data_IF_200802281052
#
_entry.id   IF_200802281052
#
_cell.length_a   1.000
_cell.length_b   1.000
_cell.length_c   1.000
_cell.angle_alpha   90.00
_cell.angle_beta   90.00
_cell.angle_gamma   90.00
#
_symmetry.space_group_name_H-M   'P 1'
#
loop_
_entity.id
_entity.type
_entity.pdbx_description
1 polymer ?
#
# COMPACT_ATOMS: atom_id res chain seq x y z
N UNK A 1 2.54 -18.31 -2.41
CA UNK A 1 2.13 -17.40 -2.12
C UNK A 1 2.80 -16.72 -0.68
N UNK A 2 3.86 -15.45 -0.83
CA UNK A 2 4.70 -15.32 0.11
C UNK A 2 4.36 -14.00 0.98
N UNK A 3 4.47 -13.67 2.20
CA UNK A 3 3.88 -12.75 2.90
C UNK A 3 5.06 -11.29 3.04
N UNK A 4 5.60 -10.43 3.28
CA UNK A 4 5.97 -9.55 3.52
C UNK A 4 5.72 -8.50 4.66
N UNK A 5 6.55 -8.04 5.97
CA UNK A 5 5.89 -6.83 6.95
C UNK A 5 6.63 -6.15 6.40
N UNK A 6 5.79 -4.90 6.56
CA UNK A 6 6.54 -3.50 6.20
C UNK A 6 5.21 -2.47 7.04
N UNK A 7 5.50 -1.22 6.10
CA UNK A 7 4.38 -0.24 6.37
C UNK A 7 4.06 0.67 5.63
N UNK A 8 2.91 1.46 5.40
CA UNK A 8 2.10 2.05 4.66
C UNK A 8 2.09 3.83 5.00
N UNK A 9 2.27 4.56 4.42
CA UNK A 9 1.83 5.81 4.81
C UNK A 9 1.77 6.73 3.53
N UNK A 10 0.46 7.52 4.15
CA UNK A 10 -0.38 7.89 3.21
C UNK A 10 -0.20 9.61 3.40
N UNK A 11 0.56 10.84 2.91
CA UNK A 11 0.32 12.27 3.15
C UNK A 11 -0.36 12.60 2.54
N UNK A 12 -0.47 13.80 2.97
CA UNK A 12 -1.52 15.00 2.26
C UNK A 12 -1.48 15.72 1.20
N UNK A 13 -0.87 15.08 -0.02
CA UNK A 13 -0.73 15.54 -1.46
C UNK A 13 -1.19 14.70 -2.40
N UNK A 14 -2.26 13.18 -1.82
CA UNK A 14 -2.60 11.99 -2.72
C UNK A 14 -1.64 11.07 -2.98
N UNK A 15 -0.66 11.18 -2.25
CA UNK A 15 0.21 10.97 -2.58
C UNK A 15 0.52 9.10 -1.24
N UNK A 16 0.95 8.00 -1.41
CA UNK A 16 1.17 7.23 -0.67
C UNK A 16 2.28 6.50 -0.91
N UNK A 17 3.45 6.37 0.39
CA UNK A 17 4.31 5.24 0.33
C UNK A 17 4.22 3.60 1.00
N UNK A 18 4.62 2.56 0.48
CA UNK A 18 4.43 1.72 0.89
C UNK A 18 5.97 0.61 0.80
N UNK A 19 6.49 0.43 2.15
CA UNK A 19 7.43 -0.45 2.08
C UNK A 19 7.81 -1.29 2.98
N UNK A 20 8.38 -2.12 1.92
CA UNK A 20 7.81 -3.93 2.61
C UNK A 20 10.15 -4.41 2.49
N UNK A 21 10.12 -5.23 4.03
CA UNK A 21 11.70 -6.33 3.56
C UNK A 21 11.15 -7.21 2.84
N UNK A 22 12.21 -7.57 1.99
CA UNK A 22 11.97 -9.13 1.46
C UNK A 22 12.95 -9.96 1.01
N UNK A 23 13.59 -10.92 2.07
CA UNK A 23 14.83 -11.40 2.04
C UNK A 23 16.14 -10.09 2.32
N UNK A 24 15.95 -9.43 3.52
CA UNK A 24 17.04 -8.17 3.47
C UNK A 24 17.08 -7.35 2.59
N UNK A 25 16.22 -7.64 1.68
CA UNK A 25 16.35 -6.23 0.59
C UNK A 25 14.72 -4.89 0.85
N UNK A 26 14.67 -4.29 0.70
CA UNK A 26 13.43 -3.43 0.87
C UNK A 26 12.94 -3.23 -0.66
N UNK A 27 11.93 -3.16 -0.83
CA UNK A 27 10.81 -2.52 -1.57
C UNK A 27 9.88 -1.44 -1.40
N UNK A 28 10.18 -0.20 -2.38
CA UNK A 28 9.15 0.23 -2.41
C UNK A 28 8.22 0.80 -3.58
N UNK A 29 6.99 1.13 -2.90
CA UNK A 29 6.30 1.52 -3.89
C UNK A 29 5.86 3.14 -3.83
N UNK A 30 6.13 4.29 -4.32
CA UNK A 30 5.28 5.35 -4.67
C UNK A 30 4.17 5.33 -5.46
N UNK A 31 2.79 5.86 -4.87
CA UNK A 31 2.13 6.06 -5.94
C UNK A 31 1.05 7.27 -5.11
N UNK A 32 0.79 7.82 -6.48
CA UNK A 32 -0.51 8.89 -6.85
C UNK A 32 -2.28 8.53 -6.81
N UNK A 33 -2.80 8.54 -5.41
CA UNK A 33 -3.79 8.21 -5.70
C UNK A 33 -4.98 9.19 -5.88
N UNK A 34 -6.72 8.83 -6.19
CA UNK A 34 -7.56 9.45 -6.22
C UNK A 34 -8.89 8.84 -6.14
N UNK A 35 -9.80 9.28 -5.14
CA UNK A 35 -9.83 10.82 -4.73
C UNK A 35 -8.51 11.24 -3.92
N UNK A 36 -8.80 12.35 -3.15
CA UNK A 36 -7.72 12.64 -2.15
C UNK A 36 -7.71 12.16 -0.88
N UNK A 37 -7.16 11.86 0.16
CA UNK A 37 -7.33 10.92 1.02
C UNK A 37 -6.77 11.65 2.40
N UNK A 38 -7.04 11.09 3.58
CA UNK A 38 -6.85 12.47 4.50
C UNK A 38 -5.39 11.85 5.10
N UNK A 39 -4.51 12.44 5.81
CA UNK A 39 -2.88 11.90 5.92
C UNK A 39 -3.36 10.40 7.19
N UNK A 40 -2.43 9.64 6.89
CA UNK A 40 -3.17 7.97 7.68
C UNK A 40 -1.51 7.19 7.40
N UNK A 41 -1.23 6.13 8.58
CA UNK A 41 -0.25 5.17 8.77
C UNK A 41 -0.72 3.97 9.44
N UNK A 42 0.22 3.22 8.59
CA UNK A 42 -0.35 1.57 9.61
C UNK A 42 1.37 1.17 9.34
N UNK A 43 1.96 1.13 10.63
CA UNK A 43 3.20 0.51 10.69
C UNK A 43 3.09 -0.96 10.46
N UNK A 44 2.39 -1.38 10.58
CA UNK A 44 1.78 -3.18 10.18
C UNK A 44 1.12 -3.45 9.51
N UNK A 45 1.82 -3.52 8.29
CA UNK A 45 1.50 -4.05 6.67
C UNK A 45 1.93 -5.26 6.42
N UNK A 46 0.86 -6.11 5.64
CA UNK A 46 1.48 -7.13 5.77
C UNK A 46 1.40 -7.31 3.44
N UNK A 47 2.75 -7.50 3.18
CA UNK A 47 2.28 -7.76 1.54
C UNK A 47 1.81 -9.10 1.00
N UNK A 48 1.07 -9.27 0.51
CA UNK A 48 1.06 -11.09 -0.18
C UNK A 48 1.11 -10.94 -1.76
N UNK A 49 2.27 -11.88 -1.54
CA UNK A 49 2.54 -11.74 -3.29
C UNK A 49 3.06 -12.99 -3.88
N UNK A 50 3.36 -13.31 -5.09
CA UNK A 50 3.37 -14.48 -5.76
C UNK A 50 4.81 -14.99 -6.07
N UNK A 51 5.51 -13.11 -6.23
CA UNK A 51 7.19 -13.46 -6.65
C UNK A 51 7.45 -11.74 -6.64
N UNK A 52 8.84 -11.53 -6.35
CA UNK A 52 9.46 -10.26 -6.61
C UNK A 52 9.37 -9.49 -7.94
N UNK A 53 9.12 -10.45 -8.89
CA UNK A 53 9.00 -10.03 -10.37
C UNK A 53 7.67 -9.35 -10.57
N UNK A 54 6.65 -9.33 -9.44
CA UNK A 54 5.65 -8.31 -9.42
C UNK A 54 5.46 -6.99 -8.89
N UNK A 55 7.14 -6.78 -8.01
CA UNK A 55 7.42 -5.68 -7.07
C UNK A 55 8.26 -4.79 -7.99
N UNK A 56 8.83 -4.85 -9.09
CA UNK A 56 9.59 -4.30 -10.39
C UNK A 56 9.18 -3.53 -11.48
N UNK A 57 7.79 -2.85 -11.17
CA UNK A 57 6.98 -2.09 -12.22
C UNK A 57 6.23 -1.29 -11.85
N UNK A 58 5.73 -0.14 -13.03
CA UNK A 58 4.35 0.00 -12.88
C UNK A 58 3.62 -0.87 -12.11
N UNK A 59 2.74 -0.29 -11.13
CA UNK A 59 1.49 -0.86 -10.30
C UNK A 59 -0.24 -0.26 -10.55
N UNK A 60 -0.75 -0.32 -10.79
CA UNK A 60 -2.24 0.04 -10.56
C UNK A 60 -2.78 -0.56 -9.44
N UNK A 61 -3.64 0.19 -8.62
CA UNK A 61 -4.59 -0.78 -7.68
C UNK A 61 -5.66 0.29 -7.20
N UNK A 62 -6.80 -0.64 -6.93
CA UNK A 62 -7.57 -0.71 -5.87
C UNK A 62 -8.02 -0.50 -4.43
N UNK A 63 -8.27 0.19 -3.97
CA UNK A 63 -8.65 -0.16 -2.24
C UNK A 63 -9.03 0.94 -1.43
N UNK A 64 -9.22 0.13 0.01
CA UNK A 64 -10.07 1.01 0.83
C UNK A 64 -9.05 1.62 2.03
N UNK A 65 -9.30 3.09 3.23
CA UNK A 65 -8.23 3.70 3.83
C UNK A 65 -9.96 3.71 4.59
N UNK A 66 -9.73 2.79 5.82
CA UNK A 66 -10.78 3.63 7.28
C UNK A 66 -11.81 2.33 7.18
N UNK A 67 -12.43 2.04 8.42
CA UNK A 67 -11.63 3.39 9.60
C UNK A 67 -10.66 2.44 10.03
N UNK A 68 -10.53 1.59 10.67
CA UNK A 68 -9.29 0.87 11.78
C UNK A 68 -8.58 -0.48 10.58
N UNK A 69 -8.90 -0.60 9.54
CA UNK A 69 -7.74 -0.95 8.49
C UNK A 69 -7.64 -0.33 6.74
N UNK A 70 -6.69 -0.60 6.47
CA UNK A 70 -6.42 -0.44 4.93
C UNK A 70 -6.19 -1.75 3.92
N UNK A 71 -6.75 -2.02 2.69
CA UNK A 71 -6.60 -2.68 1.79
C UNK A 71 -6.71 -2.53 0.48
N UNK A 72 -5.27 -2.70 0.03
CA UNK A 72 -4.86 -2.14 -1.35
C UNK A 72 -4.66 -3.65 -2.42
N UNK A 73 -5.15 -3.48 -3.20
CA UNK A 73 -5.63 -4.43 -3.88
C UNK A 73 -5.13 -4.35 -5.61
N UNK A 74 -4.09 -5.09 -5.78
CA UNK A 74 -2.78 -4.15 -7.11
C UNK A 74 -3.31 -4.97 -8.37
N UNK A 75 -3.74 -4.42 -9.50
CA UNK A 75 -4.07 -5.05 -10.83
C UNK A 75 -3.41 -6.86 -11.02
N UNK A 76 -1.74 -6.89 -10.86
CA UNK A 76 -0.98 -8.23 -10.70
C UNK A 76 -1.35 -8.81 -9.46
N UNK A 77 -2.33 -8.89 -8.74
CA UNK A 77 -2.50 -10.25 -8.12
C UNK A 77 -1.75 -9.69 -6.58
N UNK A 78 -0.81 -8.42 -6.66
CA UNK A 78 0.08 -8.32 -5.07
C UNK A 78 -1.72 -8.01 -4.39
N UNK A 79 -1.43 -7.84 -3.25
CA UNK A 79 -2.18 -7.28 -2.23
C UNK A 79 -1.48 -6.55 -0.63
N UNK A 80 -1.77 -5.17 -0.29
CA UNK A 80 -1.74 -4.92 0.76
C UNK A 80 -2.65 -4.70 1.67
N UNK A 81 -2.21 -5.05 2.94
CA UNK A 81 -3.02 -4.99 4.07
C UNK A 81 -2.46 -4.88 5.31
N UNK A 82 -3.14 -4.06 6.16
CA UNK A 82 -2.72 -3.89 7.96
C UNK A 82 -3.97 -2.40 8.31
N UNK A 83 -3.18 -3.12 9.87
CA UNK A 83 -4.27 -1.52 11.30
C UNK A 83 -3.31 -0.50 10.75
N UNK A 84 -4.51 0.00 10.71
CA UNK A 84 -4.25 2.20 10.75
C UNK A 84 -3.60 2.59 11.89
N UNK A 85 -2.97 3.51 12.34
CA UNK A 85 -2.31 3.22 13.56
C UNK A 85 -3.02 4.88 14.28
N UNK A 86 -4.10 5.08 13.48
CA UNK A 86 -5.15 6.05 13.96
C UNK A 86 -6.61 5.58 12.78
N UNK A 87 -7.36 5.64 13.37
CA UNK A 87 -9.02 5.23 12.60
C UNK A 87 -8.82 6.50 11.28
N UNK A 88 -9.43 6.22 10.32
CA UNK A 88 -9.81 7.46 9.47
C UNK A 88 -11.00 6.98 8.72
N UNK A 89 -12.40 7.99 9.13
CA UNK A 89 -13.46 8.19 9.21
C UNK A 89 -13.86 9.53 8.16
N UNK A 90 -14.77 9.53 7.49
CA UNK A 90 -15.15 7.84 7.33
C UNK A 90 -14.51 7.54 5.74
N UNK A 91 -14.16 6.32 6.67
CA UNK A 91 -13.85 5.14 5.05
C UNK A 91 -13.81 5.72 4.00
N UNK A 92 -12.71 5.44 3.07
CA UNK A 92 -12.73 5.96 1.74
C UNK A 92 -12.41 4.93 0.75
N UNK A 93 -12.95 5.05 -0.74
CA UNK A 93 -12.18 4.04 -1.38
C UNK A 93 -11.27 4.98 -2.23
N UNK A 94 -10.13 4.59 -2.84
CA UNK A 94 -9.67 5.16 -3.72
C UNK A 94 -9.17 4.74 -4.80
N UNK A 95 -8.53 5.00 -6.11
CA UNK A 95 -7.58 3.96 -6.81
C UNK A 95 -6.51 4.45 -7.13
N UNK A 96 -5.15 4.24 -7.31
CA UNK A 96 -4.01 4.86 -7.74
C UNK A 96 -3.02 4.21 -8.47
N UNK A 97 -2.17 4.44 -8.90
CA UNK A 97 -1.09 3.94 -9.83
C UNK A 97 0.41 5.09 -9.72
N UNK A 98 1.55 3.74 -8.77
CA UNK A 98 2.59 3.77 -8.79
C UNK A 98 3.68 2.92 -9.55
N UNK A 99 5.08 3.42 -8.74
CA UNK A 99 6.32 2.91 -9.49
C UNK A 99 6.91 1.92 -8.66
N UNK A 100 7.06 0.50 -8.15
CA UNK A 100 7.55 -0.06 -7.56
C UNK A 100 9.30 0.14 -8.03
N UNK A 101 9.94 0.19 -6.82
CA UNK A 101 11.45 0.33 -6.81
C UNK A 101 11.86 -1.12 -5.21
N UNK A 102 13.55 -0.96 -5.65
CA UNK A 102 14.05 -1.71 -4.70
C UNK A 102 15.18 -0.74 -4.65
#
# INVERSE_FOLDING_TARGET
>A
MSVAQGHVIGDNSNRITLRFGISGVEYDLTAQTSPPHPPFRANNATLTYNGTDQLHSSASFNGRIGPDIFEFNFDNGVVARGHLDTPVVPAQMIQGTGVWRQ
#
